data_IF_329795619509
#
_entry.id   IF_329795619509
#
_cell.length_a   1.000
_cell.length_b   1.000
_cell.length_c   1.000
_cell.angle_alpha   90.00
_cell.angle_beta   90.00
_cell.angle_gamma   90.00
#
_symmetry.space_group_name_H-M   'P 1'
#
loop_
_entity.id
_entity.type
_entity.pdbx_description
1 polymer ?
#
# COMPACT_ATOMS: atom_id res chain seq x y z
N UNK A 1 12.34 14.24 -18.83
CA UNK A 1 11.00 14.75 -19.13
C UNK A 1 11.31 16.13 -20.11
N UNK A 2 12.03 17.43 -19.48
CA UNK A 2 12.17 18.03 -19.88
C UNK A 2 12.66 18.40 -21.41
N UNK A 3 13.16 17.49 -21.95
CA UNK A 3 14.02 17.51 -23.20
C UNK A 3 12.39 17.31 -24.34
N UNK A 4 11.90 16.40 -24.14
CA UNK A 4 10.99 16.02 -24.53
C UNK A 4 9.25 16.65 -24.42
N UNK A 5 8.96 17.17 -23.27
CA UNK A 5 7.78 17.53 -22.75
C UNK A 5 8.39 19.03 -22.45
N UNK A 6 8.56 19.71 -22.86
CA UNK A 6 8.89 20.83 -22.67
C UNK A 6 8.54 21.90 -21.69
N UNK A 7 7.23 22.05 -22.66
CA UNK A 7 5.97 22.71 -22.28
C UNK A 7 5.77 22.94 -20.84
N UNK A 8 5.61 21.19 -20.85
CA UNK A 8 4.47 21.26 -19.63
C UNK A 8 5.77 20.84 -18.49
N UNK A 9 6.59 20.21 -18.94
CA UNK A 9 8.18 20.18 -17.75
C UNK A 9 8.35 21.77 -16.91
N UNK A 10 8.40 23.14 -18.00
CA UNK A 10 8.48 24.36 -17.61
C UNK A 10 6.97 24.67 -16.57
N UNK A 11 5.88 24.33 -17.10
CA UNK A 11 4.85 24.75 -16.36
C UNK A 11 4.77 23.87 -14.88
N UNK A 12 5.12 22.73 -14.63
CA UNK A 12 5.01 21.92 -13.86
C UNK A 12 6.37 22.52 -12.49
N UNK A 13 7.38 22.46 -13.05
CA UNK A 13 8.23 23.55 -12.62
C UNK A 13 8.13 24.92 -12.05
N UNK A 14 7.27 25.76 -12.58
CA UNK A 14 7.15 26.97 -11.93
C UNK A 14 5.98 26.76 -10.40
N UNK A 15 5.12 25.71 -10.79
CA UNK A 15 4.37 24.99 -9.70
C UNK A 15 5.42 24.20 -8.44
N UNK A 16 6.61 23.98 -8.53
CA UNK A 16 7.38 23.17 -7.64
C UNK A 16 7.55 24.19 -6.22
N UNK A 17 7.39 23.89 -4.84
CA UNK A 17 7.36 24.49 -3.78
C UNK A 17 9.25 24.69 -3.67
N UNK A 18 9.66 25.59 -2.93
CA UNK A 18 11.01 26.12 -2.63
C UNK A 18 11.71 26.78 -3.74
N UNK A 19 12.59 27.42 -3.76
CA UNK A 19 13.85 28.16 -4.84
C UNK A 19 14.02 27.24 -6.13
N UNK A 20 14.08 27.98 -6.83
CA UNK A 20 14.69 27.23 -8.21
C UNK A 20 14.69 28.25 -8.87
N UNK A 21 15.04 28.01 -10.02
CA UNK A 21 15.19 29.10 -11.76
C UNK A 21 13.92 28.80 -12.35
N UNK A 22 13.98 29.86 -13.05
CA UNK A 22 13.35 30.27 -14.11
C UNK A 22 12.63 29.83 -14.52
N UNK A 23 12.88 28.22 -15.06
CA UNK A 23 12.63 27.49 -16.16
C UNK A 23 13.51 26.31 -15.90
N UNK A 24 12.63 25.46 -15.98
CA UNK A 24 13.52 23.86 -15.94
C UNK A 24 14.99 23.62 -17.09
N UNK A 25 14.59 24.73 -18.34
CA UNK A 25 15.15 24.78 -19.21
C UNK A 25 16.73 25.47 -18.98
N UNK A 26 17.07 26.19 -18.06
CA UNK A 26 18.01 26.55 -17.41
C UNK A 26 18.99 25.72 -16.35
N UNK A 27 18.53 24.86 -16.18
CA UNK A 27 19.01 23.80 -14.99
C UNK A 27 20.00 22.53 -15.43
N UNK A 28 20.54 21.92 -14.88
CA UNK A 28 21.50 20.92 -15.48
C UNK A 28 21.01 19.39 -15.12
N UNK A 29 21.64 18.09 -14.84
CA UNK A 29 20.68 17.16 -14.75
C UNK A 29 21.10 17.07 -13.18
N UNK A 30 19.90 16.28 -12.73
CA UNK A 30 19.75 16.23 -11.29
C UNK A 30 20.87 14.99 -10.95
N UNK A 31 21.89 15.36 -10.03
CA UNK A 31 22.94 14.50 -9.48
C UNK A 31 22.64 13.70 -8.50
N UNK A 32 21.57 14.20 -7.49
CA UNK A 32 21.51 13.59 -6.17
C UNK A 32 20.83 12.27 -5.80
N UNK A 33 20.80 11.76 -6.82
CA UNK A 33 20.39 10.15 -7.52
C UNK A 33 21.89 9.43 -6.77
N UNK A 34 21.94 8.72 -5.97
CA UNK A 34 22.71 7.34 -5.67
C UNK A 34 22.33 5.94 -6.15
N UNK A 35 23.62 5.52 -6.26
CA UNK A 35 23.00 3.85 -6.67
C UNK A 35 22.85 2.93 -5.22
N UNK A 36 21.33 1.94 -5.42
CA UNK A 36 21.01 1.35 -4.39
C UNK A 36 22.02 0.58 -4.01
N UNK A 37 22.44 0.31 -2.69
CA UNK A 37 23.60 -0.62 -1.84
C UNK A 37 23.23 -2.19 -2.44
N UNK A 38 23.95 -3.11 -2.62
CA UNK A 38 23.65 -4.33 -3.15
C UNK A 38 22.94 -5.46 -1.76
N UNK A 39 23.10 -4.80 -0.77
CA UNK A 39 22.80 -5.18 0.32
C UNK A 39 21.25 -4.90 0.95
N UNK A 40 21.37 -3.61 0.06
CA UNK A 40 19.40 -3.09 0.73
C UNK A 40 18.69 -4.35 1.14
N UNK A 41 18.20 -4.01 2.62
CA UNK A 41 16.92 -5.12 2.84
C UNK A 41 15.69 -4.83 1.98
N UNK A 42 15.55 -3.51 1.13
CA UNK A 42 14.27 -3.86 0.21
C UNK A 42 14.28 -3.34 -0.99
N UNK A 43 15.56 -4.45 -2.01
CA UNK A 43 15.83 -4.40 -3.12
C UNK A 43 15.04 -4.08 -4.22
N UNK A 44 15.28 -3.68 -5.42
CA UNK A 44 14.49 -4.12 -6.61
C UNK A 44 13.70 -5.63 -6.35
N UNK A 45 14.61 -6.70 -6.33
CA UNK A 45 13.43 -7.81 -6.09
C UNK A 45 12.89 -8.38 -5.30
N UNK A 46 13.01 -7.53 -4.15
CA UNK A 46 12.21 -7.15 -3.01
C UNK A 46 10.75 -6.76 -3.38
N UNK A 47 10.44 -5.58 -3.77
CA UNK A 47 9.78 -4.38 -4.65
C UNK A 47 8.67 -5.39 -5.80
N UNK A 48 9.55 -6.22 -6.65
CA UNK A 48 9.17 -6.73 -7.49
C UNK A 48 8.25 -7.94 -7.32
N UNK A 49 9.07 -8.70 -6.17
CA UNK A 49 7.97 -10.37 -5.48
C UNK A 49 6.84 -9.41 -4.81
N UNK A 50 6.49 -8.15 -3.80
CA UNK A 50 5.44 -7.48 -3.58
C UNK A 50 4.65 -6.90 -4.64
N UNK A 51 5.19 -6.53 -5.96
CA UNK A 51 4.20 -6.47 -7.03
C UNK A 51 3.55 -7.33 -7.47
N UNK A 52 4.01 -8.28 -8.25
CA UNK A 52 3.29 -9.53 -8.13
C UNK A 52 2.29 -10.47 -7.10
N UNK A 53 2.52 -10.33 -5.75
CA UNK A 53 1.72 -10.61 -4.93
C UNK A 53 0.63 -9.65 -5.08
N UNK A 54 1.16 -8.20 -5.15
CA UNK A 54 -0.48 -6.85 -5.23
C UNK A 54 -1.25 -7.33 -6.55
N UNK A 55 -0.64 -7.63 -7.17
CA UNK A 55 -0.99 -8.45 -8.69
C UNK A 55 -2.32 -9.16 -8.59
N UNK A 56 -1.64 -10.57 -7.93
CA UNK A 56 -2.71 -11.64 -7.61
C UNK A 56 -3.57 -11.32 -6.93
N UNK A 57 -3.50 -10.52 -5.57
CA UNK A 57 -4.24 -10.26 -4.62
C UNK A 57 -5.29 -9.07 -5.40
N UNK A 58 -4.78 -8.27 -5.89
CA UNK A 58 -5.96 -7.20 -7.07
C UNK A 58 -6.82 -8.56 -8.21
N UNK A 59 -6.37 -9.32 -8.58
CA UNK A 59 -7.44 -10.28 -9.69
C UNK A 59 -7.94 -11.27 -8.49
N UNK A 60 -7.73 -11.71 -7.22
CA UNK A 60 -8.50 -12.08 -6.16
C UNK A 60 -9.87 -11.12 -6.08
N UNK A 61 -9.50 -9.76 -5.72
CA UNK A 61 -10.11 -8.54 -5.03
C UNK A 61 -11.45 -8.62 -5.89
N UNK A 62 -10.87 -8.58 -7.63
CA UNK A 62 -12.03 -8.52 -8.59
C UNK A 62 -12.97 -9.25 -8.70
N UNK A 63 -12.03 -10.79 -8.79
CA UNK A 63 -13.09 -11.68 -8.75
C UNK A 63 -14.13 -11.76 -7.57
N UNK A 64 -13.78 -11.33 -6.32
CA UNK A 64 -15.17 -10.95 -5.61
C UNK A 64 -15.62 -10.19 -5.32
N UNK A 65 -15.34 -8.91 -6.20
CA UNK A 65 -16.23 -7.43 -6.76
C UNK A 65 -16.90 -8.49 -7.95
N UNK A 66 -16.82 -9.11 -8.77
CA UNK A 66 -17.76 -9.65 -9.49
C UNK A 66 -18.62 -10.42 -9.17
N UNK A 67 -18.58 -10.97 -8.12
CA UNK A 67 -19.53 -12.03 -7.20
C UNK A 67 -20.57 -11.21 -6.33
N UNK A 68 -20.04 -9.86 -5.60
CA UNK A 68 -20.68 -8.68 -5.41
C UNK A 68 -20.37 -8.96 -3.82
N UNK A 69 -19.45 -9.50 -3.77
CA UNK A 69 -19.28 -9.83 -1.97
C UNK A 69 -18.30 -8.78 -1.37
N UNK A 70 -17.58 -7.76 -1.84
CA UNK A 70 -16.86 -6.54 -1.64
C UNK A 70 -17.35 -5.56 -2.61
N UNK A 71 -17.92 -4.05 -2.42
CA UNK A 71 -17.31 -3.14 -3.53
C UNK A 71 -15.78 -2.45 -3.45
N UNK A 72 -15.40 -2.32 -2.70
CA UNK A 72 -14.52 -1.60 -2.77
C UNK A 72 -12.97 -2.75 -1.98
N UNK A 73 -11.94 -2.32 -2.57
CA UNK A 73 -10.92 -3.43 -1.88
C UNK A 73 -10.61 -3.04 0.35
N UNK A 74 -11.16 -1.49 0.01
CA UNK A 74 -11.18 -1.23 1.64
C UNK A 74 -11.95 -2.02 2.25
N UNK A 75 -13.17 -2.71 1.78
CA UNK A 75 -14.07 -3.50 2.92
C UNK A 75 -13.36 -5.00 2.87
N UNK A 76 -11.92 -5.14 2.54
CA UNK A 76 -11.66 -6.45 2.48
C UNK A 76 -10.47 -6.89 3.47
N UNK A 77 -10.60 -7.69 4.12
CA UNK A 77 -9.63 -8.43 5.11
C UNK A 77 -9.24 -9.37 3.74
N UNK A 78 -7.96 -9.55 3.76
CA UNK A 78 -7.14 -10.37 2.56
C UNK A 78 -6.22 -11.11 3.62
N UNK A 79 -6.17 -12.62 3.71
CA UNK A 79 -5.24 -13.66 4.11
C UNK A 79 -4.35 -14.16 2.93
N UNK A 80 -3.51 -13.63 3.19
CA UNK A 80 -1.84 -14.37 2.24
C UNK A 80 -1.47 -15.62 2.97
N UNK A 81 -1.39 -16.88 2.56
CA UNK A 81 -1.15 -17.81 3.27
C UNK A 81 0.18 -17.99 2.00
N UNK A 82 1.37 -18.17 2.33
CA UNK A 82 2.88 -18.16 1.52
C UNK A 82 3.83 -19.31 2.17
N UNK A 83 4.64 -19.55 1.38
CA UNK A 83 5.89 -20.46 1.54
C UNK A 83 6.49 -19.57 2.80
N UNK A 84 7.49 -20.42 3.09
CA UNK A 84 8.16 -20.11 4.63
C UNK A 84 9.44 -18.69 3.47
N UNK A 85 9.56 -18.48 2.15
CA UNK A 85 10.64 -17.66 2.25
C UNK A 85 9.52 -16.33 1.85
N UNK A 86 8.15 -16.65 1.36
CA UNK A 86 7.68 -15.53 0.45
C UNK A 86 7.06 -14.68 2.19
N UNK A 87 6.54 -15.45 3.24
CA UNK A 87 6.40 -14.83 4.17
C UNK A 87 7.09 -13.86 5.22
N UNK A 88 8.16 -14.43 5.08
CA UNK A 88 9.57 -14.28 5.73
C UNK A 88 9.88 -13.09 4.90
N UNK A 89 9.34 -12.75 3.46
CA UNK A 89 9.22 -11.12 3.17
C UNK A 89 8.57 -10.36 3.16
N UNK A 90 7.03 -10.67 3.18
CA UNK A 90 6.30 -9.77 3.27
C UNK A 90 6.02 -9.17 4.54
N UNK A 91 6.73 -10.30 5.55
CA UNK A 91 6.53 -9.58 6.73
C UNK A 91 7.48 -8.85 7.30
N UNK A 92 8.37 -8.35 6.65
CA UNK A 92 8.95 -6.78 6.61
C UNK A 92 8.42 -5.47 6.74
N UNK A 93 7.14 -5.80 5.73
CA UNK A 93 6.18 -4.74 5.86
C UNK A 93 5.37 -4.20 6.87
N UNK A 94 5.22 -5.54 7.68
CA UNK A 94 4.00 -5.54 9.18
C UNK A 94 3.20 -4.67 8.61
N UNK A 95 2.32 -4.21 9.72
CA UNK A 95 0.84 -3.29 9.37
C UNK A 95 0.87 -2.65 8.02
N UNK A 96 1.86 -2.20 7.29
CA UNK A 96 1.83 -1.71 6.84
C UNK A 96 1.72 -2.12 5.04
N UNK A 97 1.92 -3.48 5.04
CA UNK A 97 1.12 -4.18 3.83
C UNK A 97 -0.07 -3.82 3.56
N UNK A 98 -1.20 -3.56 4.25
CA UNK A 98 -2.24 -3.32 3.86
C UNK A 98 -2.56 -2.11 2.87
N UNK A 99 -1.58 -0.87 3.58
CA UNK A 99 -1.08 -0.23 2.18
C UNK A 99 -1.07 0.19 1.04
N UNK A 100 0.00 -1.10 0.93
CA UNK A 100 0.15 -1.91 -0.49
C UNK A 100 -0.31 -2.42 -1.17
N UNK A 101 -1.21 -3.01 -0.54
CA UNK A 101 -2.36 -4.30 -0.92
C UNK A 101 -3.85 -2.83 -1.23
N UNK A 102 -3.31 -1.67 -0.37
CA UNK A 102 -4.60 -1.09 -0.62
C UNK A 102 -5.98 -1.67 0.23
N UNK A 103 -5.98 -2.09 1.51
CA UNK A 103 -7.21 -3.32 2.09
C UNK A 103 -7.01 -2.64 3.38
N UNK A 104 -8.33 -2.96 3.91
CA UNK A 104 -8.66 -2.47 5.70
C UNK A 104 -7.74 -3.43 6.36
N UNK A 105 -7.46 -4.45 6.15
CA UNK A 105 -6.73 -5.46 7.48
C UNK A 105 -6.29 -6.54 5.75
N UNK A 106 -4.48 -6.95 6.74
CA UNK A 106 -3.99 -8.36 5.97
C UNK A 106 -3.51 -9.02 7.25
N UNK A 107 -3.49 -10.39 6.67
CA UNK A 107 -2.66 -11.35 7.64
C UNK A 107 -2.11 -12.18 7.01
N UNK A 108 -0.67 -12.66 7.36
CA UNK A 108 0.17 -13.44 6.29
C UNK A 108 0.67 -14.67 7.36
N UNK A 109 -0.44 -15.83 6.90
CA UNK A 109 0.08 -17.29 7.37
C UNK A 109 0.60 -18.17 6.06
N UNK A 110 0.97 -19.37 6.86
CA UNK A 110 1.76 -20.47 6.17
C UNK A 110 1.18 -20.74 5.46
N UNK A 111 1.55 -21.42 3.65
CA UNK A 111 0.65 -22.01 2.68
C UNK A 111 -0.13 -23.21 3.35
N UNK A 112 0.84 -24.17 4.18
CA UNK A 112 0.02 -25.26 5.04
C UNK A 112 -1.14 -24.99 5.46
N UNK A 113 -1.95 -24.30 6.21
CA UNK A 113 -2.93 -23.24 6.67
C UNK A 113 -3.86 -22.54 5.43
N UNK A 114 -3.74 -22.85 4.16
CA UNK A 114 -5.05 -22.73 3.45
C UNK A 114 -5.91 -23.29 3.24
N UNK A 115 -6.77 -22.85 3.80
CA UNK A 115 -8.29 -23.53 3.61
C UNK A 115 -9.48 -22.52 3.29
N UNK A 116 -9.78 -22.81 2.30
CA UNK A 116 -11.25 -21.97 1.49
C UNK A 116 -10.04 -21.21 0.80
N UNK A 117 -8.78 -21.10 0.20
CA UNK A 117 -8.08 -19.69 -0.39
C UNK A 117 -7.96 -20.41 -2.04
N UNK A 118 -8.03 -18.75 -2.67
CA UNK A 118 -7.79 -19.06 -4.17
C UNK A 118 -6.35 -19.16 -4.44
N UNK A 119 -6.04 -20.28 -5.08
CA UNK A 119 -4.49 -20.29 -5.59
C UNK A 119 -4.33 -19.54 -6.63
N UNK A 120 -2.92 -18.79 -6.72
CA UNK A 120 -2.32 -17.83 -7.93
C UNK A 120 -1.47 -18.06 -8.39
N UNK A 121 -1.01 -17.37 -9.47
CA UNK A 121 -0.52 -17.41 -10.47
C UNK A 121 1.10 -17.27 -9.65
N UNK A 122 1.48 -16.88 -8.30
CA UNK A 122 2.90 -16.80 -7.56
C UNK A 122 2.79 -18.02 -6.76
N UNK A 123 4.21 -18.51 -7.04
CA UNK A 123 4.60 -19.88 -6.80
C UNK A 123 4.53 -19.64 -5.35
N UNK A 124 3.77 -20.25 -4.27
CA UNK A 124 4.18 -20.71 -3.17
C UNK A 124 2.48 -19.39 -2.18
N UNK A 125 2.20 -18.59 -3.20
CA UNK A 125 0.66 -17.51 -3.08
C UNK A 125 -0.69 -18.31 -2.80
N UNK A 126 -1.49 -18.43 -1.86
CA UNK A 126 -2.88 -18.54 -2.08
C UNK A 126 -3.42 -17.12 -1.29
N UNK A 127 -4.46 -16.52 -2.06
CA UNK A 127 -5.32 -15.57 -0.91
C UNK A 127 -6.44 -15.86 -0.57
N UNK A 128 -7.03 -15.41 0.27
CA UNK A 128 -8.20 -15.66 1.06
C UNK A 128 -8.93 -14.29 0.85
N UNK A 129 -10.03 -13.76 0.60
CA UNK A 129 -10.61 -12.28 0.56
C UNK A 129 -11.71 -12.49 1.48
N UNK A 130 -11.67 -11.24 2.52
CA UNK A 130 -13.03 -11.48 3.01
C UNK A 130 -13.78 -10.34 3.45
N UNK A 131 -15.13 -9.95 3.18
CA UNK A 131 -15.76 -8.56 3.95
C UNK A 131 -15.57 -8.24 5.36
N UNK A 132 -15.17 -7.22 5.54
CA UNK A 132 -15.12 -6.51 6.89
C UNK A 132 -16.31 -6.17 7.28
N UNK A 133 -16.73 -6.44 8.72
CA UNK A 133 -18.15 -6.15 9.48
C UNK A 133 -18.04 -4.94 10.07
N UNK A 134 -16.22 -4.24 10.01
CA UNK A 134 -16.30 -3.19 10.78
C UNK A 134 -16.88 -1.98 10.30
N UNK A 135 -16.89 -0.88 11.45
CA UNK A 135 -17.53 0.68 10.57
C UNK A 135 -16.10 1.32 9.86
N UNK A 136 -16.73 2.38 8.78
CA UNK A 136 -16.32 3.13 7.75
C UNK A 136 -15.07 3.97 8.41
N UNK A 137 -14.10 4.59 9.18
CA UNK A 137 -13.73 5.56 9.05
C UNK A 137 -13.37 6.50 7.93
N UNK A 138 -14.81 7.87 8.67
CA UNK A 138 -14.67 8.77 7.53
C UNK A 138 -13.77 9.52 7.03
N UNK A 139 -12.22 9.86 7.64
CA UNK A 139 -10.95 10.41 7.06
C UNK A 139 -10.44 9.63 6.28
N UNK A 140 -10.11 8.30 6.90
CA UNK A 140 -9.12 7.51 6.21
C UNK A 140 -10.26 6.39 5.31
N UNK A 141 -11.13 6.51 5.32
CA UNK A 141 -12.36 5.09 4.48
C UNK A 141 -11.41 3.70 4.54
N UNK A 142 -10.18 3.28 5.95
CA UNK A 142 -10.44 2.29 6.07
C UNK A 142 -11.60 1.57 7.00
N UNK A 143 -12.16 -0.04 7.11
CA UNK A 143 -12.71 -0.53 7.81
C UNK A 143 -11.83 -0.72 9.22
N UNK A 144 -12.63 -0.46 10.16
CA UNK A 144 -11.75 -0.92 11.71
C UNK A 144 -12.36 -0.25 12.69
N UNK A 145 -12.15 -1.18 13.58
CA UNK A 145 -12.90 -1.85 14.48
C UNK A 145 -12.87 -0.97 15.49
N UNK A 146 -12.00 -0.08 15.91
CA UNK A 146 -11.94 1.45 16.69
C UNK A 146 -12.49 2.03 15.97
N UNK A 147 -13.32 2.61 15.54
CA UNK A 147 -14.27 3.80 14.58
C UNK A 147 -15.06 3.86 16.16
N UNK A 148 -15.43 4.69 16.66
CA UNK A 148 -15.96 5.45 17.65
C UNK A 148 -15.69 5.03 18.96
N UNK A 149 -14.53 4.59 19.01
CA UNK A 149 -13.98 4.70 20.33
C UNK A 149 -13.13 5.53 20.88
N UNK A 150 -13.06 6.93 20.06
CA UNK A 150 -12.77 7.99 20.72
C UNK A 150 -14.51 9.18 20.49
N UNK A 151 -14.16 9.74 21.82
CA UNK A 151 -16.07 10.35 22.13
C UNK A 151 -15.89 11.44 21.46
N UNK A 152 -14.50 12.46 21.46
CA UNK A 152 -15.02 13.48 20.59
C UNK A 152 -14.34 13.51 19.10
N UNK A 153 -13.93 12.34 18.69
CA UNK A 153 -13.32 12.22 17.13
C UNK A 153 -14.26 10.78 17.22
N UNK A 154 -15.55 11.15 17.03
CA UNK A 154 -16.12 8.82 17.11
C UNK A 154 -16.27 8.48 15.66
N UNK A 155 -16.43 9.46 14.14
CA UNK A 155 -16.28 8.79 12.86
C UNK A 155 -15.41 8.62 12.46
N UNK A 156 -14.18 8.86 13.30
CA UNK A 156 -12.81 7.98 12.88
C UNK A 156 -11.98 7.22 13.47
N UNK A 157 -10.98 6.16 13.21
CA UNK A 157 -10.21 5.09 13.59
C UNK A 157 -9.21 6.34 14.53
N UNK A 158 -8.86 5.22 15.67
CA UNK A 158 -7.28 6.05 16.71
C UNK A 158 -6.13 6.40 16.13
N UNK A 159 -6.04 5.58 14.35
CA UNK A 159 -4.82 6.19 13.70
C UNK A 159 -5.11 7.58 12.98
N UNK A 160 -6.44 8.03 12.55
CA UNK A 160 -6.69 9.42 12.28
C UNK A 160 -6.64 10.01 13.57
N UNK A 161 -7.45 10.09 14.52
CA UNK A 161 -6.87 10.45 15.65
C UNK A 161 -5.72 11.27 15.85
N UNK A 162 -4.84 10.19 15.96
CA UNK A 162 -3.47 10.55 16.07
C UNK A 162 -2.97 11.48 15.23
N UNK A 163 -3.56 11.41 13.81
CA UNK A 163 -2.92 12.17 12.53
C UNK A 163 -3.38 13.64 12.99
N UNK A 164 -4.61 13.99 13.60
CA UNK A 164 -5.69 15.45 13.89
C UNK A 164 -5.20 16.08 15.36
N UNK A 165 -4.47 15.30 16.24
CA UNK A 165 -4.45 15.74 17.74
C UNK A 165 -3.39 15.44 17.84
N UNK A 166 -2.49 13.83 17.75
CA UNK A 166 -0.78 13.92 18.23
C UNK A 166 -0.01 14.10 17.17
N UNK A 167 1.13 13.38 17.02
CA UNK A 167 2.31 13.55 16.53
C UNK A 167 2.35 13.82 15.18
N UNK A 168 1.44 12.65 14.67
CA UNK A 168 1.09 12.50 13.28
C UNK A 168 1.89 10.55 13.46
N UNK A 169 0.66 9.66 12.50
CA UNK A 169 1.41 8.26 12.88
C UNK A 169 3.15 8.40 11.72
N UNK A 170 3.52 7.74 12.23
CA UNK A 170 4.91 6.82 11.58
C UNK A 170 4.44 5.91 10.44
N UNK A 171 4.98 5.69 9.47
CA UNK A 171 5.22 5.25 8.88
C UNK A 171 6.18 4.80 7.75
N UNK A 172 7.07 3.87 7.70
CA UNK A 172 8.52 3.41 7.50
C UNK A 172 8.46 3.16 6.21
N UNK A 173 7.44 2.96 4.82
CA UNK A 173 7.66 2.03 3.50
C UNK A 173 6.19 2.77 2.56
N UNK A 174 4.89 2.69 3.37
CA UNK A 174 3.70 2.88 2.46
C UNK A 174 3.12 3.38 3.11
#
# INVERSE_FOLDING_TARGET
MAPVLSFTADEIWQNLPGERSASVQLETWYTGLTEMPADAPLSSEFWEQVMMVKNAVNKELEAQRGEGLIRSSLEAKVTLFASAELQQQLEKLGDELRFVLITSEVSVLSIDQAADAAATEVDGLSVKVEKLSAEKCERCWHLREDVGSDAVHAPICSRCVENVEGEGEHRDFA
#
